data_IF_355304107764
#
_entry.id   IF_355304107764
#
_cell.length_a   1.000
_cell.length_b   1.000
_cell.length_c   1.000
_cell.angle_alpha   90.00
_cell.angle_beta   90.00
_cell.angle_gamma   90.00
#
_symmetry.space_group_name_H-M   'P 1'
#
loop_
_entity.id
_entity.type
_entity.pdbx_description
1 polymer ?
#
# COMPACT_ATOMS: atom_id res chain seq x y z
N UNK A 1 8.31 4.81 10.66
CA UNK A 1 9.28 5.52 9.13
C UNK A 1 8.85 7.32 9.11
N UNK A 2 9.78 8.43 8.86
CA UNK A 2 9.50 9.59 8.97
C UNK A 2 8.90 10.62 7.57
N UNK A 3 7.69 10.50 7.65
CA UNK A 3 7.44 11.31 6.33
C UNK A 3 8.30 11.94 5.15
N UNK A 4 9.72 12.24 5.48
CA UNK A 4 10.65 12.51 4.61
C UNK A 4 11.28 11.18 3.89
N UNK A 5 11.17 10.05 4.96
CA UNK A 5 12.05 8.88 4.15
C UNK A 5 10.78 8.14 3.30
N UNK A 6 9.66 8.55 3.57
CA UNK A 6 8.31 8.09 2.48
C UNK A 6 8.13 9.01 1.48
N UNK A 7 8.93 10.31 1.30
CA UNK A 7 9.19 10.72 -0.11
C UNK A 7 9.56 10.70 -1.11
N UNK A 8 10.35 9.77 -1.01
CA UNK A 8 11.54 9.48 -2.30
C UNK A 8 10.77 7.79 -2.55
N UNK A 9 10.80 7.59 -4.51
CA UNK A 9 11.00 6.40 -4.73
C UNK A 9 11.72 5.35 -4.03
N UNK A 10 11.30 4.26 -3.92
CA UNK A 10 12.23 2.95 -3.36
C UNK A 10 12.36 2.30 -4.24
N UNK A 11 13.31 1.42 -4.51
CA UNK A 11 13.98 0.38 -5.39
C UNK A 11 12.70 -0.73 -5.49
N UNK A 12 12.80 -1.53 -3.91
CA UNK A 12 12.11 -2.64 -3.78
C UNK A 12 10.49 -2.28 -2.87
N UNK A 13 9.96 -2.16 -3.50
CA UNK A 13 8.45 -1.11 -2.76
C UNK A 13 7.31 -2.06 -2.06
N UNK A 14 7.95 -3.27 -2.82
CA UNK A 14 6.85 -4.86 -2.18
C UNK A 14 7.80 -4.82 -1.40
N UNK A 15 8.77 -5.16 -1.01
CA UNK A 15 9.72 -5.61 0.23
C UNK A 15 9.44 -4.44 1.32
N UNK A 16 9.17 -3.00 1.02
CA UNK A 16 9.20 -1.99 1.86
C UNK A 16 7.56 -2.18 2.60
N UNK A 17 6.81 -2.17 1.33
CA UNK A 17 5.50 -2.65 1.96
C UNK A 17 5.14 -3.55 2.65
N UNK A 18 5.72 -4.85 2.55
CA UNK A 18 5.67 -5.90 3.45
C UNK A 18 5.93 -5.65 4.83
N UNK A 19 6.98 -4.82 4.43
CA UNK A 19 7.66 -4.48 6.15
C UNK A 19 7.15 -3.62 6.84
N UNK A 20 6.27 -2.73 6.12
CA UNK A 20 5.47 -1.41 6.99
C UNK A 20 4.12 -1.84 7.06
N UNK A 21 3.36 -2.75 6.48
CA UNK A 21 2.12 -3.63 6.53
C UNK A 21 2.22 -4.59 7.80
N UNK A 22 3.07 -5.56 7.84
CA UNK A 22 3.27 -6.33 8.67
C UNK A 22 2.82 -7.27 8.57
N UNK A 23 1.84 -7.65 9.82
CA UNK A 23 0.71 -8.89 10.38
C UNK A 23 -0.70 -8.05 9.49
N UNK A 24 -0.81 -6.76 9.81
CA UNK A 24 -2.12 -5.77 10.07
C UNK A 24 -2.19 -5.84 8.45
N UNK A 25 -2.25 -6.94 7.63
CA UNK A 25 -2.39 -6.43 5.76
C UNK A 25 -1.90 -7.56 5.34
N UNK A 26 -2.62 -8.02 4.21
CA UNK A 26 -2.12 -9.46 3.07
C UNK A 26 -1.87 -8.44 1.57
N UNK A 27 -0.84 -8.42 1.17
CA UNK A 27 -0.52 -7.89 -0.03
C UNK A 27 -0.85 -8.72 -1.26
N UNK A 28 -1.50 -8.54 -2.05
CA UNK A 28 -1.38 -9.55 -3.33
C UNK A 28 -0.93 -8.50 -4.44
N UNK A 29 0.10 -8.69 -5.23
CA UNK A 29 0.51 -8.20 -6.71
C UNK A 29 0.20 -8.94 -7.47
N UNK A 30 -0.11 -7.79 -8.63
CA UNK A 30 -0.47 -8.90 -9.96
C UNK A 30 -0.12 -7.48 -10.98
N UNK A 31 0.64 -7.83 -11.62
CA UNK A 31 0.86 -7.45 -13.00
C UNK A 31 1.24 -5.19 -12.91
N UNK A 32 1.66 -5.24 -11.87
CA UNK A 32 2.38 -3.77 -11.35
C UNK A 32 1.09 -3.40 -10.51
N UNK A 33 0.05 -4.14 -10.14
CA UNK A 33 -1.25 -3.73 -9.17
C UNK A 33 -0.86 -4.33 -7.96
N UNK A 34 -1.14 -3.31 -6.93
CA UNK A 34 -1.31 -3.93 -5.44
C UNK A 34 -2.88 -3.95 -5.03
N UNK A 35 -3.48 -5.07 -4.59
CA UNK A 35 -4.40 -5.42 -3.80
C UNK A 35 -3.86 -5.60 -2.76
N UNK A 36 -4.15 -4.32 -1.60
CA UNK A 36 -3.87 -4.88 -0.10
C UNK A 36 -5.12 -5.17 0.78
N UNK A 37 -5.32 -6.50 1.49
CA UNK A 37 -6.50 -6.87 2.10
C UNK A 37 -5.95 -6.35 3.51
N UNK A 38 -6.90 -5.56 4.36
CA UNK A 38 -6.38 -4.94 5.67
C UNK A 38 -7.45 -5.96 6.46
N UNK A 39 -6.39 -6.40 7.66
CA UNK A 39 -7.05 -7.27 8.87
C UNK A 39 -7.34 -6.56 9.82
N UNK A 40 -6.33 -5.50 10.38
CA UNK A 40 -6.97 -4.66 11.53
C UNK A 40 -6.97 -3.57 10.46
N UNK A 41 -8.03 -2.39 10.29
CA UNK A 41 -7.97 -1.16 10.47
C UNK A 41 -7.79 -0.09 11.32
N UNK A 42 -7.51 -0.46 12.42
CA UNK A 42 -7.14 0.39 13.23
C UNK A 42 -5.77 0.49 13.54
N UNK A 43 -5.48 -0.57 13.74
CA UNK A 43 -3.75 -0.66 14.00
C UNK A 43 -2.49 -0.41 12.55
N UNK A 44 -3.80 -0.59 11.06
CA UNK A 44 -2.73 -0.54 9.72
C UNK A 44 -2.35 0.62 9.48
N UNK A 45 -1.06 1.12 8.97
CA UNK A 45 -0.50 1.44 9.01
C UNK A 45 -0.67 2.92 7.78
N UNK A 46 -1.94 3.62 7.55
CA UNK A 46 -2.51 4.03 6.52
C UNK A 46 -1.61 5.18 6.05
N UNK A 47 -1.10 5.83 6.64
CA UNK A 47 -0.38 6.94 6.18
C UNK A 47 0.90 6.47 5.59
N UNK A 48 1.36 5.85 6.02
CA UNK A 48 2.88 5.63 5.80
C UNK A 48 2.63 4.70 4.24
N UNK A 49 1.29 3.48 4.49
CA UNK A 49 1.60 2.74 3.02
C UNK A 49 0.79 3.83 2.03
N UNK A 50 -0.13 4.57 2.25
CA UNK A 50 -0.63 5.53 1.34
C UNK A 50 0.11 6.76 0.38
N UNK A 51 1.76 7.30 1.40
CA UNK A 51 2.40 7.80 1.18
C UNK A 51 3.17 7.19 -0.04
N UNK A 52 3.71 5.95 0.77
CA UNK A 52 4.98 5.35 0.01
C UNK A 52 4.25 4.97 -1.48
N UNK A 53 3.32 4.16 -1.92
CA UNK A 53 2.46 4.12 -3.20
C UNK A 53 2.33 5.43 -3.70
N UNK A 54 1.80 6.25 -3.60
CA UNK A 54 1.65 7.57 -3.92
C UNK A 54 2.86 8.17 -4.72
N UNK A 55 3.81 8.22 -3.49
CA UNK A 55 5.42 8.68 -3.93
C UNK A 55 6.30 7.90 -5.22
N UNK A 56 5.57 7.10 -5.10
CA UNK A 56 6.32 5.67 -6.11
C UNK A 56 5.34 5.41 -7.48
N UNK A 57 4.25 6.28 -7.95
CA UNK A 57 3.59 6.82 -8.95
C UNK A 57 2.75 5.42 -9.11
N UNK A 58 2.44 5.49 -8.42
CA UNK A 58 0.60 4.36 -7.45
C UNK A 58 -0.73 5.74 -7.94
N UNK A 59 -1.81 5.45 -8.36
CA UNK A 59 -3.26 5.92 -7.58
C UNK A 59 -3.71 4.80 -6.50
N UNK A 60 -4.33 5.34 -5.54
CA UNK A 60 -4.37 4.52 -4.69
C UNK A 60 -6.00 5.02 -4.48
N UNK A 61 -6.61 3.89 -4.28
CA UNK A 61 -8.19 4.11 -3.40
C UNK A 61 -8.51 2.95 -2.78
N UNK A 62 -10.03 3.09 -2.10
CA UNK A 62 -10.43 1.83 -1.09
C UNK A 62 -11.88 1.64 -1.60
N UNK A 63 -11.83 0.33 -1.80
CA UNK A 63 -13.02 -0.50 -1.62
C UNK A 63 -13.29 -1.43 -0.39
N UNK A 64 -14.61 -1.91 -0.53
CA UNK A 64 -15.15 -3.07 0.34
C UNK A 64 -15.65 -4.03 -0.64
N UNK A 65 -14.97 -4.87 -0.43
CA UNK A 65 -15.15 -6.59 -1.28
C UNK A 65 -15.78 -7.89 -0.50
N UNK A 66 -16.36 -8.30 -0.29
CA UNK A 66 -17.07 -9.56 0.92
C UNK A 66 -16.68 -9.10 2.13
N UNK A 67 -17.49 -7.71 2.36
CA UNK A 67 -17.07 -7.62 3.86
C UNK A 67 -15.51 -6.85 4.54
N UNK A 68 -14.81 -7.06 3.19
CA UNK A 68 -13.51 -6.65 3.65
C UNK A 68 -12.63 -5.41 3.12
N UNK A 69 -12.08 -4.28 3.80
CA UNK A 69 -11.68 -3.32 3.49
C UNK A 69 -10.25 -3.13 2.73
N UNK A 70 -10.11 -3.66 1.59
CA UNK A 70 -9.24 -3.15 0.21
C UNK A 70 -8.92 -2.19 0.19
N UNK A 71 -7.70 -1.85 0.06
CA UNK A 71 -6.96 -0.48 -0.60
C UNK A 71 -6.14 -1.31 -1.74
N UNK A 72 -6.67 -0.54 -3.13
CA UNK A 72 -6.31 -0.94 -4.38
C UNK A 72 -5.35 0.24 -4.26
N UNK A 73 -4.14 -0.50 -5.39
CA UNK A 73 -3.06 0.73 -6.13
C UNK A 73 -2.85 -0.08 -7.75
N UNK A 74 -3.07 1.60 -8.40
CA UNK A 74 -2.58 1.17 -9.87
C UNK A 74 -1.58 1.84 -10.35
N UNK A 75 -0.46 1.63 -10.94
CA UNK A 75 0.71 2.74 -11.72
C UNK A 75 -0.54 3.94 -12.50
N UNK A 76 0.11 5.42 -12.18
CA UNK A 76 -0.64 6.34 -12.25
C UNK A 76 -0.43 6.98 -13.66
N UNK A 77 0.91 6.44 -14.28
CA UNK A 77 0.79 6.46 -15.69
C UNK A 77 1.35 5.12 -16.53
N UNK A 78 0.73 5.06 -17.87
CA UNK A 78 1.15 4.34 -18.77
C UNK A 78 2.43 3.74 -19.03
#
# INVERSE_FOLDING_TARGET
LTAEALSKPVENLEEVLTRVIGDRGRIVASRGRYEIEILNPQDFPWGPVILLLQNNGYSVWFTLKDNKCILMAKPSLP
#
